data_IF_792595055218
#
_entry.id   IF_792595055218
#
_cell.length_a   1.000
_cell.length_b   1.000
_cell.length_c   1.000
_cell.angle_alpha   90.00
_cell.angle_beta   90.00
_cell.angle_gamma   90.00
#
_symmetry.space_group_name_H-M   'P 1'
#
loop_
_entity.id
_entity.type
_entity.pdbx_description
1 polymer ?
#
# COMPACT_ATOMS: atom_id res chain seq x y z
N UNK A 1 14.13 17.57 14.42
CA UNK A 1 13.07 18.15 14.91
C UNK A 1 12.69 17.84 16.42
N UNK A 2 12.59 16.81 17.05
CA UNK A 2 12.36 16.38 18.53
C UNK A 2 12.77 17.34 19.47
N UNK A 3 14.56 17.84 19.43
CA UNK A 3 14.97 18.56 20.43
C UNK A 3 14.91 19.61 20.38
N UNK A 4 14.43 20.40 19.11
CA UNK A 4 14.32 21.44 18.96
C UNK A 4 13.07 21.45 19.41
N UNK A 5 11.95 21.05 18.89
CA UNK A 5 10.74 20.96 19.26
C UNK A 5 10.44 21.09 21.14
N UNK A 6 10.97 19.99 21.85
CA UNK A 6 11.49 20.13 23.39
C UNK A 6 12.06 21.26 24.04
N UNK A 7 12.61 22.20 22.76
CA UNK A 7 13.49 23.40 23.57
C UNK A 7 12.46 24.18 23.60
N UNK A 8 11.47 24.52 22.29
CA UNK A 8 10.47 25.44 22.41
C UNK A 8 8.96 25.19 23.14
N UNK A 9 8.78 23.91 23.51
CA UNK A 9 8.06 23.98 23.99
C UNK A 9 7.99 23.77 25.74
N UNK A 10 8.80 23.22 25.99
CA UNK A 10 9.62 22.78 27.82
C UNK A 10 8.44 21.59 27.78
N UNK A 11 7.79 21.34 26.87
CA UNK A 11 7.52 19.58 26.97
C UNK A 11 7.53 18.62 26.00
N UNK A 12 7.51 17.39 26.32
CA UNK A 12 7.59 16.80 24.79
C UNK A 12 5.76 15.99 24.86
N UNK A 13 5.13 16.28 24.01
CA UNK A 13 3.61 16.07 23.88
C UNK A 13 3.01 15.02 22.91
N UNK A 14 4.29 14.51 22.24
CA UNK A 14 4.23 13.23 21.48
C UNK A 14 3.77 13.22 19.93
N UNK A 15 3.71 14.35 19.77
CA UNK A 15 3.35 14.97 18.17
C UNK A 15 4.07 14.34 17.00
N UNK A 16 5.57 13.83 17.71
CA UNK A 16 6.69 13.60 16.10
C UNK A 16 6.46 11.70 16.32
N UNK A 17 6.27 11.18 15.43
CA UNK A 17 6.23 9.80 15.11
C UNK A 17 7.76 9.14 14.23
N UNK A 18 8.06 8.27 14.31
CA UNK A 18 9.23 7.49 14.27
C UNK A 18 10.31 8.24 14.57
N UNK A 19 10.28 7.99 16.31
CA UNK A 19 11.18 8.26 16.99
C UNK A 19 12.21 7.10 17.13
N UNK A 20 13.22 6.85 17.72
CA UNK A 20 14.30 6.22 18.14
C UNK A 20 13.28 5.85 19.39
N UNK A 21 14.06 4.91 20.02
CA UNK A 21 13.60 4.44 21.61
C UNK A 21 14.16 5.41 22.48
N UNK A 22 15.30 5.81 22.24
CA UNK A 22 15.51 7.18 23.34
C UNK A 22 15.06 7.92 23.36
N UNK A 23 13.93 8.62 22.56
CA UNK A 23 13.30 9.50 22.41
C UNK A 23 11.60 9.26 22.94
N UNK A 24 11.48 7.72 22.99
CA UNK A 24 10.26 7.64 23.25
C UNK A 24 9.16 6.79 22.34
N UNK A 25 10.07 6.85 21.18
CA UNK A 25 9.48 5.67 19.87
C UNK A 25 9.29 4.52 20.40
N UNK A 26 8.26 4.02 19.48
CA UNK A 26 8.24 2.55 19.55
C UNK A 26 9.08 1.22 18.59
N UNK A 27 9.04 0.15 19.25
CA UNK A 27 9.35 -1.06 17.99
C UNK A 27 8.35 -1.19 17.27
N UNK A 28 8.71 -1.60 16.22
CA UNK A 28 8.07 -2.25 14.98
C UNK A 28 6.82 -1.13 14.66
N UNK A 29 7.46 0.27 14.44
CA UNK A 29 6.42 1.12 13.75
C UNK A 29 6.67 1.23 12.82
N UNK A 30 7.62 0.85 11.63
CA UNK A 30 8.03 1.00 10.62
C UNK A 30 6.99 0.33 9.34
N UNK A 31 6.94 -1.27 9.74
CA UNK A 31 6.29 -2.33 9.47
C UNK A 31 4.76 -2.28 10.36
N UNK A 32 4.17 -1.74 11.06
CA UNK A 32 2.62 -1.83 11.64
C UNK A 32 1.76 -1.00 11.03
N UNK A 33 1.99 0.03 10.01
CA UNK A 33 0.61 0.20 8.91
C UNK A 33 0.27 -1.18 7.80
N UNK A 34 1.43 -1.33 7.21
CA UNK A 34 1.24 -2.04 6.28
C UNK A 34 0.88 -3.59 6.56
N UNK A 35 1.42 -4.42 7.96
CA UNK A 35 0.66 -4.73 8.44
C UNK A 35 -0.44 -4.92 9.09
N UNK A 36 -0.65 -3.72 9.58
CA UNK A 36 -1.91 -3.40 10.34
C UNK A 36 -3.27 -3.64 8.90
N UNK A 37 -2.89 -3.03 7.92
CA UNK A 37 -3.94 -3.04 6.62
C UNK A 37 -3.57 -4.42 6.40
N UNK A 38 -2.78 -5.69 6.50
CA UNK A 38 -3.20 -6.56 5.85
C UNK A 38 -3.86 -7.87 6.85
N UNK A 39 -3.91 -7.55 8.54
CA UNK A 39 -4.72 -8.51 9.48
C UNK A 39 -6.04 -7.69 9.36
N UNK A 40 -6.65 -6.36 9.58
CA UNK A 40 -7.62 -6.12 8.67
C UNK A 40 -8.29 -6.64 7.27
N UNK A 41 -7.65 -6.41 6.13
CA UNK A 41 -7.95 -6.97 5.20
C UNK A 41 -8.18 -8.52 5.22
N UNK A 42 -7.62 -9.52 5.93
CA UNK A 42 -7.75 -11.10 6.72
C UNK A 42 -8.87 -11.22 7.05
N UNK A 43 -9.13 -10.27 7.82
CA UNK A 43 -10.57 -10.57 9.04
C UNK A 43 -11.77 -10.04 8.48
N UNK A 44 -11.68 -8.57 7.39
CA UNK A 44 -12.75 -8.85 6.47
C UNK A 44 -13.60 -9.72 5.61
N UNK A 45 -12.40 -9.99 5.03
CA UNK A 45 -12.48 -11.47 3.80
C UNK A 45 -13.12 -12.33 4.50
N UNK A 46 -12.25 -12.92 5.70
CA UNK A 46 -13.15 -14.08 6.71
C UNK A 46 -14.83 -13.74 6.90
N UNK A 47 -14.71 -12.77 7.58
CA UNK A 47 -15.90 -12.21 7.96
C UNK A 47 -17.03 -12.61 6.52
N UNK A 48 -17.20 -12.34 5.82
CA UNK A 48 -17.60 -12.65 4.50
C UNK A 48 -17.10 -13.71 3.82
N UNK A 49 -16.84 -14.94 4.85
CA UNK A 49 -16.64 -16.48 3.90
C UNK A 49 -15.67 -16.92 3.10
N UNK A 50 -14.28 -15.52 2.83
CA UNK A 50 -12.83 -15.49 2.05
C UNK A 50 -12.29 -15.88 2.53
N UNK A 51 -11.48 -16.78 1.78
CA UNK A 51 -9.64 -16.96 2.35
C UNK A 51 -8.96 -15.80 1.61
N UNK A 52 -8.46 -15.33 2.11
CA UNK A 52 -7.09 -14.35 1.42
C UNK A 52 -6.06 -15.16 0.78
N UNK A 53 -5.50 -16.07 1.28
CA UNK A 53 -4.74 -17.54 0.73
C UNK A 53 -4.70 -17.34 -0.66
N UNK A 54 -4.09 -17.59 -1.54
CA UNK A 54 -3.88 -17.25 -3.16
C UNK A 54 -4.74 -16.57 -4.02
N UNK A 55 -5.29 -15.24 -3.31
CA UNK A 55 -5.79 -14.38 -3.30
C UNK A 55 -4.65 -13.40 -4.34
N UNK A 56 -5.14 -12.36 -5.08
CA UNK A 56 -4.26 -11.57 -5.88
C UNK A 56 -4.44 -10.32 -5.33
N UNK A 57 -3.63 -9.39 -5.70
CA UNK A 57 -3.67 -7.92 -5.29
C UNK A 57 -3.10 -6.90 -5.97
N UNK A 58 -3.52 -5.70 -6.27
CA UNK A 58 -2.71 -4.33 -6.97
C UNK A 58 -2.45 -3.52 -5.82
N UNK A 59 -1.36 -3.25 -5.38
CA UNK A 59 -0.48 -2.12 -4.49
C UNK A 59 -0.44 -0.66 -5.01
N UNK A 60 -0.63 0.29 -4.82
CA UNK A 60 -0.16 1.03 -5.05
C UNK A 60 1.44 2.12 -3.63
N UNK A 61 2.17 2.56 -4.36
CA UNK A 61 3.49 3.42 -3.58
C UNK A 61 4.52 1.81 -3.83
N UNK A 62 5.97 2.57 -3.05
CA UNK A 62 6.97 2.04 -2.83
C UNK A 62 7.68 2.61 -1.38
N UNK A 63 6.70 2.82 -0.38
CA UNK A 63 7.40 3.65 1.02
C UNK A 63 7.03 2.31 1.52
N UNK A 64 7.31 3.08 3.24
CA UNK A 64 7.01 2.13 3.97
C UNK A 64 5.75 0.90 3.85
N UNK A 65 4.75 1.91 3.97
CA UNK A 65 3.36 1.15 4.04
C UNK A 65 3.46 0.26 2.95
N UNK A 66 3.13 0.37 1.45
CA UNK A 66 3.52 -0.43 0.97
C UNK A 66 4.48 -1.27 0.82
N UNK A 67 5.46 -1.19 1.04
CA UNK A 67 6.63 -2.21 1.24
C UNK A 67 6.73 -3.21 2.48
N UNK A 68 6.09 -2.92 3.83
CA UNK A 68 5.02 -3.77 5.01
C UNK A 68 4.12 -4.10 4.06
N UNK A 69 3.09 -3.70 3.60
CA UNK A 69 1.93 -4.39 3.33
C UNK A 69 2.15 -5.39 1.92
N UNK A 70 3.33 -5.07 0.99
CA UNK A 70 3.35 -6.80 -0.13
C UNK A 70 4.25 -7.67 0.90
N UNK A 71 5.00 -7.49 1.91
CA UNK A 71 5.91 -8.50 2.37
C UNK A 71 4.43 -9.25 3.56
N UNK A 72 3.52 -8.29 4.29
CA UNK A 72 2.77 -9.23 5.24
C UNK A 72 1.55 -9.63 3.98
N UNK A 73 1.01 -9.50 2.95
CA UNK A 73 0.59 -9.97 1.92
C UNK A 73 1.00 -11.40 1.38
N UNK A 74 2.21 -11.01 0.67
CA UNK A 74 2.80 -12.21 0.58
C UNK A 74 3.03 -13.22 1.55
N UNK A 75 3.21 -13.30 2.95
CA UNK A 75 3.69 -14.19 4.04
C UNK A 75 1.90 -14.81 4.41
N UNK A 76 1.28 -13.94 3.70
CA UNK A 76 -0.24 -14.47 3.92
C UNK A 76 -0.63 -15.31 2.72
N UNK A 77 -0.39 -15.50 1.84
CA UNK A 77 -0.21 -16.42 0.29
C UNK A 77 -0.85 -15.20 -0.79
N UNK A 78 -0.67 -14.30 -0.49
CA UNK A 78 -1.78 -13.32 -1.73
C UNK A 78 -0.12 -13.11 -2.72
N UNK A 79 -1.00 -13.07 -3.69
CA UNK A 79 0.32 -12.41 -4.71
C UNK A 79 0.09 -11.27 -5.47
N UNK A 80 1.01 -10.54 -4.94
CA UNK A 80 0.88 -8.98 -5.26
C UNK A 80 1.73 -8.93 -6.37
N UNK A 81 0.58 -8.11 -7.37
CA UNK A 81 0.92 -7.84 -8.86
C UNK A 81 1.40 -6.72 -9.14
N UNK A 82 1.63 -5.71 -8.44
CA UNK A 82 1.96 -3.87 -8.86
C UNK A 82 2.46 -3.89 -7.84
N UNK A 83 3.17 -3.15 -7.91
CA UNK A 83 3.52 -0.98 -7.27
C UNK A 83 4.04 0.12 -7.66
N UNK A 84 3.74 0.98 -7.19
CA UNK A 84 4.04 2.39 -7.99
C UNK A 84 5.21 3.18 -7.17
N UNK A 85 5.76 4.22 -7.73
CA UNK A 85 6.13 5.41 -7.48
C UNK A 85 5.71 6.64 -8.28
N UNK A 86 6.00 8.07 -8.00
CA UNK A 86 5.70 9.16 -8.31
C UNK A 86 5.99 9.28 -9.79
N UNK A 87 7.24 8.35 -10.48
CA UNK A 87 6.79 8.12 -12.06
C UNK A 87 6.50 7.23 -12.75
N UNK A 88 5.96 6.18 -11.98
CA UNK A 88 5.31 5.41 -12.52
C UNK A 88 5.20 4.18 -11.71
N UNK A 89 4.79 2.76 -12.49
CA UNK A 89 4.55 1.40 -11.65
C UNK A 89 4.95 0.22 -12.31
N UNK A 90 5.07 -0.85 -12.05
CA UNK A 90 5.54 -2.41 -12.20
C UNK A 90 4.61 -2.86 -11.67
N UNK A 91 4.30 -3.76 -12.57
CA UNK A 91 3.32 -5.00 -13.23
C UNK A 91 4.68 -6.41 -13.02
N UNK A 92 4.30 -7.66 -12.12
CA UNK A 92 5.07 -8.41 -12.02
C UNK A 92 3.98 -9.62 -11.76
N UNK A 93 4.03 -10.17 -12.98
CA UNK A 93 2.88 -11.25 -13.46
C UNK A 93 3.14 -12.54 -12.27
N UNK A 94 4.65 -12.83 -12.10
CA UNK A 94 5.04 -13.73 -10.93
C UNK A 94 4.78 -13.27 -9.78
N UNK A 95 4.05 -12.30 -9.51
CA UNK A 95 4.75 -11.36 -8.00
C UNK A 95 5.79 -10.70 -7.59
N UNK A 96 5.19 -9.57 -7.06
CA UNK A 96 6.77 -8.47 -6.63
C UNK A 96 7.54 -8.77 -5.48
N UNK A 97 8.52 -9.29 -5.79
CA UNK A 97 9.51 -9.52 -5.19
C UNK A 97 9.87 -8.68 -3.99
N UNK A 98 9.81 -8.86 -3.18
CA UNK A 98 9.54 -8.00 -1.68
C UNK A 98 11.70 -7.58 -1.43
N UNK A 99 12.27 -8.46 -1.58
CA UNK A 99 13.88 -8.15 -1.38
C UNK A 99 14.47 -7.74 -2.78
N UNK A 100 14.09 -7.65 -3.58
CA UNK A 100 14.37 -6.72 -4.75
C UNK A 100 14.13 -5.62 -4.69
N UNK A 101 12.01 -5.26 -4.36
CA UNK A 101 11.77 -4.01 -3.82
C UNK A 101 12.65 -3.05 -2.61
N UNK A 102 12.86 -3.97 -1.51
CA UNK A 102 13.57 -3.09 -0.21
C UNK A 102 15.02 -3.03 -0.83
N UNK A 103 15.69 -3.86 -1.32
CA UNK A 103 17.15 -2.87 -2.30
C UNK A 103 17.03 -2.23 -3.12
N UNK A 104 15.95 -1.73 -3.67
CA UNK A 104 15.43 -0.64 -4.59
C UNK A 104 15.34 0.73 -4.11
N UNK A 105 14.53 0.49 -3.08
CA UNK A 105 13.72 1.42 -2.28
C UNK A 105 14.64 1.75 -1.03
N UNK A 106 15.14 0.80 -0.15
CA UNK A 106 15.55 1.29 1.43
C UNK A 106 17.01 1.53 1.11
N UNK A 107 17.83 0.45 0.28
CA UNK A 107 19.35 0.24 0.26
C UNK A 107 19.75 1.78 -0.71
N UNK A 108 19.46 1.39 -1.92
CA UNK A 108 19.87 2.21 -2.74
C UNK A 108 18.80 3.44 -3.08
N UNK A 109 17.80 4.04 -2.66
CA UNK A 109 17.22 4.87 -2.66
C UNK A 109 16.88 5.33 -4.28
N UNK A 110 16.19 4.40 -5.14
CA UNK A 110 16.58 4.52 -6.21
C UNK A 110 14.99 4.53 -6.23
N UNK A 111 14.51 4.67 -8.04
CA UNK A 111 13.57 4.55 -8.82
C UNK A 111 12.88 3.24 -8.92
N UNK A 112 11.65 3.11 -9.55
CA UNK A 112 11.02 1.54 -9.69
C UNK A 112 11.67 1.30 -10.92
N UNK A 113 12.28 2.05 -11.92
CA UNK A 113 12.52 1.87 -13.44
C UNK A 113 13.71 0.81 -13.13
N UNK A 114 14.80 0.68 -12.03
CA UNK A 114 15.30 -0.48 -11.58
C UNK A 114 15.13 -1.68 -11.41
N UNK A 115 13.72 -1.92 -11.12
CA UNK A 115 13.09 -3.31 -10.46
C UNK A 115 13.16 -4.34 -12.15
N UNK A 116 12.79 -4.02 -13.31
CA UNK A 116 13.30 -4.98 -14.57
C UNK A 116 14.84 -5.74 -13.81
N UNK A 117 15.83 -4.82 -13.93
CA UNK A 117 16.84 -5.51 -13.68
C UNK A 117 16.99 -6.90 -12.90
N UNK A 118 16.30 -6.62 -11.55
CA UNK A 118 15.75 -7.64 -10.93
C UNK A 118 14.84 -8.95 -11.18
N UNK A 119 14.03 -8.59 -12.01
CA UNK A 119 13.08 -9.40 -12.34
C UNK A 119 12.73 -9.05 -13.68
N UNK A 120 13.47 -9.61 -14.68
CA UNK A 120 13.46 -9.40 -16.48
C UNK A 120 11.92 -9.60 -16.54
N UNK A 121 10.97 -10.36 -16.63
CA UNK A 121 9.71 -11.01 -16.53
C UNK A 121 8.72 -9.72 -16.51
N UNK A 122 9.03 -8.20 -15.29
CA UNK A 122 8.32 -7.48 -15.15
C UNK A 122 8.32 -6.54 -16.20
N UNK A 123 7.14 -5.35 -16.34
CA UNK A 123 6.99 -4.67 -16.48
C UNK A 123 6.78 -3.16 -16.17
N UNK A 124 7.52 -2.32 -16.48
CA UNK A 124 7.58 -0.89 -15.93
C UNK A 124 6.85 0.14 -17.23
N UNK A 125 6.07 0.55 -16.42
CA UNK A 125 4.83 1.90 -17.06
C UNK A 125 5.04 2.84 -16.52
N UNK A 126 5.10 4.45 -17.30
CA UNK A 126 4.76 5.64 -16.53
C UNK A 126 3.76 5.81 -16.42
N UNK A 127 3.57 6.63 -15.51
CA UNK A 127 2.50 7.62 -14.99
C UNK A 127 1.82 6.90 -14.20
N UNK A 128 0.54 6.86 -14.21
CA UNK A 128 -0.62 6.26 -13.52
C UNK A 128 -0.90 4.96 -14.05
N UNK A 129 -1.65 4.09 -12.71
CA UNK A 129 -2.50 2.85 -14.15
C UNK A 129 -2.61 1.52 -12.98
N UNK A 130 -1.99 1.59 -11.71
CA UNK A 130 -2.21 0.38 -10.68
C UNK A 130 -3.57 -0.23 -11.01
N UNK A 131 -4.37 0.81 -10.94
CA UNK A 131 -5.81 0.15 -10.66
C UNK A 131 -6.50 -0.69 -12.33
N UNK A 132 -5.52 -0.38 -13.24
CA UNK A 132 -5.97 -1.44 -14.50
C UNK A 132 -5.98 -3.11 -14.55
N UNK A 133 -5.52 -3.01 -13.52
CA UNK A 133 -4.69 -5.08 -13.52
C UNK A 133 -5.74 -5.29 -12.78
N UNK A 134 -6.01 -6.61 -13.08
CA UNK A 134 -6.93 -7.20 -12.83
C UNK A 134 -6.56 -8.08 -11.27
N UNK A 135 -6.81 -7.50 -10.12
CA UNK A 135 -6.83 -8.71 -9.16
C UNK A 135 -8.26 -8.39 -8.34
N UNK A 136 -8.06 -9.89 -6.89
CA UNK A 136 -9.05 -9.67 -5.99
C UNK A 136 -9.01 -8.50 -5.26
N UNK A 137 -7.81 -8.03 -4.69
CA UNK A 137 -7.79 -7.27 -3.71
C UNK A 137 -7.11 -5.98 -4.21
N UNK A 138 -7.76 -4.42 -3.87
CA UNK A 138 -7.11 -3.21 -3.90
C UNK A 138 -6.33 -2.68 -2.52
N UNK A 139 -5.06 -2.23 -2.39
CA UNK A 139 -4.48 -1.50 -1.32
C UNK A 139 -3.89 -0.18 -2.04
N UNK A 140 -4.12 0.49 -1.69
CA UNK A 140 -3.75 2.04 -1.60
C UNK A 140 -2.81 2.47 -0.66
N UNK A 141 -1.66 2.16 -0.99
CA UNK A 141 -0.66 2.85 -0.16
C UNK A 141 0.16 3.60 -0.26
N UNK A 142 0.15 4.32 -1.17
CA UNK A 142 0.92 5.52 -1.87
C UNK A 142 0.35 7.12 -1.01
N UNK A 143 -0.39 7.69 -1.84
CA UNK A 143 -0.70 8.90 -1.43
C UNK A 143 -2.36 9.03 -1.47
N UNK A 144 -2.88 10.38 -0.58
CA UNK A 144 -4.02 10.94 -0.78
C UNK A 144 -5.03 11.26 -2.29
N UNK A 145 -6.19 10.56 -2.13
CA UNK A 145 -6.66 11.11 -3.60
C UNK A 145 -6.02 10.59 -4.89
N UNK A 146 -5.78 9.11 -4.60
CA UNK A 146 -5.06 8.37 -5.47
C UNK A 146 -6.03 7.27 -6.54
N UNK A 147 -6.91 7.11 -5.77
CA UNK A 147 -8.21 6.08 -6.29
C UNK A 147 -9.29 6.52 -6.87
N UNK A 148 -9.56 7.43 -8.30
CA UNK A 148 -9.97 8.00 -8.77
C UNK A 148 -11.52 7.42 -9.48
N UNK A 149 -12.79 7.66 -9.57
CA UNK A 149 -13.68 7.63 -10.01
C UNK A 149 -13.47 6.03 -11.19
N UNK A 150 -12.51 6.74 -12.51
CA UNK A 150 -12.23 6.22 -13.26
C UNK A 150 -11.60 4.80 -12.53
N UNK A 151 -10.40 4.97 -11.52
CA UNK A 151 -9.88 3.60 -11.09
C UNK A 151 -11.30 2.93 -10.60
N UNK A 152 -11.98 2.99 -9.86
CA UNK A 152 -12.61 2.76 -9.08
C UNK A 152 -14.01 1.86 -10.39
N UNK A 153 -14.19 2.35 -11.25
CA UNK A 153 -14.76 1.16 -12.36
C UNK A 153 -14.24 0.51 -12.93
N UNK A 154 -12.69 0.73 -13.55
CA UNK A 154 -11.83 -0.68 -13.71
C UNK A 154 -11.63 -1.38 -12.19
N UNK A 155 -11.51 -1.30 -11.42
CA UNK A 155 -11.48 -2.34 -10.32
C UNK A 155 -12.91 -2.97 -10.07
N UNK A 156 -14.13 -2.69 -10.50
CA UNK A 156 -15.16 -3.14 -10.43
C UNK A 156 -15.23 -4.06 -11.18
N UNK A 157 -15.23 -3.55 -12.72
CA UNK A 157 -15.01 -4.78 -13.88
C UNK A 157 -14.39 -5.66 -14.32
N UNK A 158 -12.55 -5.23 -13.27
CA UNK A 158 -11.78 -6.42 -13.02
C UNK A 158 -12.33 -7.35 -11.71
N UNK A 159 -13.99 -7.06 -11.39
CA UNK A 159 -14.27 -8.10 -10.41
C UNK A 159 -13.44 -8.12 -8.95
N UNK A 160 -12.68 -6.89 -8.91
CA UNK A 160 -12.48 -6.41 -7.39
C UNK A 160 -13.37 -7.00 -6.07
N UNK A 161 -12.42 -7.56 -5.54
CA UNK A 161 -13.68 -7.99 -4.41
C UNK A 161 -13.44 -7.28 -3.04
N UNK A 162 -12.57 -6.64 -2.85
CA UNK A 162 -11.92 -5.86 -1.63
C UNK A 162 -11.13 -4.58 -2.12
N UNK A 163 -11.43 -3.83 -1.27
CA UNK A 163 -10.48 -2.09 -1.48
C UNK A 163 -10.00 -1.79 0.29
N UNK A 164 -9.18 -2.40 0.43
CA UNK A 164 -8.48 -1.62 1.47
C UNK A 164 -7.11 -1.02 2.16
N UNK A 165 -7.57 0.27 2.49
CA UNK A 165 -6.46 1.77 2.53
C UNK A 165 -5.54 1.76 3.54
N UNK A 166 -4.32 1.56 2.97
CA UNK A 166 -3.16 1.82 3.79
C UNK A 166 -2.59 2.94 3.93
N UNK A 167 -3.06 3.57 3.24
CA UNK A 167 -2.69 5.33 2.74
C UNK A 167 -3.47 6.21 3.45
N UNK A 168 -3.48 7.48 4.25
CA UNK A 168 -4.92 8.27 4.23
C UNK A 168 -5.02 9.03 3.36
N UNK A 169 -6.77 8.96 3.58
CA UNK A 169 -8.00 9.32 2.21
C UNK A 169 -7.18 9.01 1.08
N UNK A 170 -6.71 7.43 0.60
CA UNK A 170 -6.49 7.28 -0.64
C UNK A 170 -7.36 7.33 -1.80
N UNK A 171 -8.95 7.17 -1.38
CA UNK A 171 -10.28 7.16 -1.92
C UNK A 171 -10.84 8.44 -2.03
N UNK A 172 -11.28 9.07 -3.65
CA UNK A 172 -11.96 10.51 -3.56
C UNK A 172 -13.09 10.13 -3.10
N UNK A 173 -13.76 11.60 -2.61
CA UNK A 173 -14.90 11.53 -2.42
C UNK A 173 -16.06 11.21 -3.15
N UNK A 174 -16.03 11.34 -4.55
CA UNK A 174 -16.55 10.85 -5.57
C UNK A 174 -16.81 9.40 -6.04
N UNK A 175 -15.29 8.85 -5.32
CA UNK A 175 -15.73 7.13 -5.29
C UNK A 175 -16.57 6.98 -3.94
N UNK A 176 -15.96 7.62 -3.06
CA UNK A 176 -16.71 7.15 -1.52
C UNK A 176 -18.51 7.62 -1.54
N UNK A 177 -18.72 8.68 -2.06
CA UNK A 177 -20.32 8.83 -1.77
C UNK A 177 -20.86 7.99 -3.29
N UNK A 178 -20.65 7.45 -4.03
CA UNK A 178 -20.68 7.30 -5.36
C UNK A 178 -20.82 5.88 -5.16
N UNK A 179 -20.40 4.56 -4.68
CA UNK A 179 -19.60 3.31 -4.61
C UNK A 179 -19.61 2.68 -3.56
N UNK A 180 -19.59 3.41 -2.24
CA UNK A 180 -19.28 3.00 -1.03
C UNK A 180 -20.47 3.28 0.11
N UNK A 181 -21.30 4.04 -0.15
CA UNK A 181 -22.39 4.20 0.51
C UNK A 181 -23.34 3.24 0.28
N UNK A 182 -23.54 2.21 1.11
CA UNK A 182 -24.87 1.45 1.61
C UNK A 182 -25.48 2.20 1.10
N UNK A 183 -26.64 2.42 0.37
CA UNK A 183 -28.40 2.44 -0.22
C UNK A 183 -28.74 2.64 1.25
N UNK A 184 -29.05 3.91 2.07
CA UNK A 184 -30.09 4.19 3.09
C UNK A 184 -30.97 4.20 2.53
N UNK A 185 -31.78 3.34 3.02
CA UNK A 185 -32.98 2.76 2.91
C UNK A 185 -34.20 3.47 3.90
#
# INVERSE_FOLDING_TARGET
MFGQYKRIRGVYEGVLTGKGLSYGGSLARTEATGYGLLYLTQELLKLNGIDIAGKTACVSGSGNVAIYAIEKATQLGVKVLTCSDSNGWVYDPDGIDVAALKEIKEVNRARLTEYKKYRPNSEYHEGRGVWVVKADLALPCATQNELLLEDAKALVENGCTAVCEGANMPTTLAVSYTHLTLPTT
#
